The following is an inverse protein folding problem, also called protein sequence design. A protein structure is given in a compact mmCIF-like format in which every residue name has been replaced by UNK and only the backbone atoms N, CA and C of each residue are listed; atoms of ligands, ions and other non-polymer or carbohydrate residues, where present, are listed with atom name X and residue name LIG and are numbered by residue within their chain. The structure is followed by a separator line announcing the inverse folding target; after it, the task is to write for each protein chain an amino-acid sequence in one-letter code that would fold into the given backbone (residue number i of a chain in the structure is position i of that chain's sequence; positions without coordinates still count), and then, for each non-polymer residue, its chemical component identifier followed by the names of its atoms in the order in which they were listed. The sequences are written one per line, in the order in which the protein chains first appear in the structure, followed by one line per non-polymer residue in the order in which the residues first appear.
data_IF_183425126440
#
_entry.id   IF_183425126440
#
_cell.length_a   1.000
_cell.length_b   1.000
_cell.length_c   1.000
_cell.angle_alpha   90.00
_cell.angle_beta   90.00
_cell.angle_gamma   90.00
#
_symmetry.space_group_name_H-M   'P 1'
#
loop_
_entity.id
_entity.type
_entity.pdbx_description
1 polymer ?
#
# COMPACT_ATOMS: atom_id res chain seq x y z
N UNK A 1 20.58 -15.95 1.31
CA UNK A 1 19.44 -15.33 1.17
C UNK A 1 18.77 -14.98 -0.42
N UNK A 2 17.62 -15.64 -0.41
CA UNK A 2 17.49 -16.48 -1.67
C UNK A 2 15.99 -15.24 -2.21
N UNK A 3 15.86 -14.40 -2.83
CA UNK A 3 14.86 -13.16 -2.77
C UNK A 3 14.17 -13.41 -4.57
N UNK A 4 12.91 -13.34 -4.63
CA UNK A 4 12.14 -13.29 -5.67
C UNK A 4 11.40 -12.02 -5.83
N UNK A 5 11.69 -11.37 -6.93
CA UNK A 5 10.35 -10.67 -6.70
C UNK A 5 8.61 -10.71 -7.57
N UNK A 6 7.87 -10.65 -6.82
CA UNK A 6 6.59 -10.92 -7.19
C UNK A 6 5.60 -9.57 -7.28
N UNK A 7 5.04 -9.61 -8.46
CA UNK A 7 4.44 -8.46 -9.77
C UNK A 7 2.76 -9.02 -9.80
N UNK A 8 1.52 -8.08 -9.69
CA UNK A 8 0.36 -8.43 -9.94
C UNK A 8 0.63 -7.31 -10.92
N UNK A 9 0.05 -7.28 -12.03
CA UNK A 9 -0.15 -6.43 -13.10
C UNK A 9 -1.10 -6.62 -13.80
N UNK A 10 -2.14 -5.58 -14.86
CA UNK A 10 -2.70 -6.25 -15.92
C UNK A 10 -2.56 -6.77 -17.34
N UNK A 11 -0.92 -5.96 -17.15
CA UNK A 11 -0.21 -6.57 -18.29
C UNK A 11 0.92 -7.51 -18.10
N UNK A 12 1.64 -8.32 -18.49
CA UNK A 12 3.04 -8.52 -18.56
C UNK A 12 4.13 -7.62 -18.47
N UNK A 13 5.25 -7.67 -17.42
CA UNK A 13 6.09 -6.18 -16.97
C UNK A 13 7.14 -7.07 -16.99
N UNK A 14 8.47 -6.39 -17.53
CA UNK A 14 10.25 -7.15 -17.39
C UNK A 14 10.21 -7.12 -16.31
N UNK A 15 11.06 -8.14 -15.85
CA UNK A 15 12.30 -8.37 -14.78
C UNK A 15 12.85 -6.37 -14.21
N UNK A 16 12.30 -6.02 -13.78
CA UNK A 16 12.88 -5.07 -13.24
C UNK A 16 14.38 -5.11 -12.53
N UNK A 17 15.51 -6.16 -12.64
CA UNK A 17 16.54 -6.45 -12.13
C UNK A 17 16.84 -7.89 -12.86
N UNK A 18 18.08 -7.64 -13.40
CA UNK A 18 18.01 -8.81 -14.30
C UNK A 18 18.76 -9.76 -13.49
N UNK A 19 19.39 -9.72 -12.05
CA UNK A 19 19.83 -10.80 -11.38
C UNK A 19 18.97 -11.28 -10.17
N UNK A 20 18.08 -11.14 -10.10
CA UNK A 20 16.92 -11.35 -9.01
C UNK A 20 15.64 -11.90 -10.06
N UNK A 21 15.56 -13.35 -9.29
CA UNK A 21 14.44 -14.02 -9.80
C UNK A 21 12.66 -13.02 -9.72
N UNK A 22 12.47 -13.44 -10.84
CA UNK A 22 11.34 -12.18 -10.97
C UNK A 22 9.84 -13.57 -11.49
N UNK A 23 8.93 -12.85 -11.19
CA UNK A 23 7.36 -13.31 -11.70
C UNK A 23 6.30 -12.62 -11.71
N UNK A 24 5.58 -12.32 -12.50
CA UNK A 24 4.70 -11.48 -12.51
C UNK A 24 2.96 -11.97 -13.25
N UNK A 25 2.35 -12.43 -12.62
CA UNK A 25 1.00 -12.30 -12.52
C UNK A 25 0.06 -11.17 -13.58
N UNK A 26 -0.16 -11.88 -14.74
CA UNK A 26 -0.99 -10.84 -15.66
C UNK A 26 -2.34 -10.82 -15.69
N UNK A 27 -3.07 -9.96 -14.94
CA UNK A 27 -4.50 -10.55 -15.13
C UNK A 27 -5.46 -9.39 -15.16
N UNK A 28 -6.33 -9.18 -15.82
CA UNK A 28 -7.37 -8.42 -15.51
C UNK A 28 -8.65 -7.95 -14.47
N UNK A 29 -8.73 -7.29 -13.44
CA UNK A 29 -9.68 -7.24 -12.44
C UNK A 29 -10.83 -6.69 -13.50
N UNK A 30 -12.33 -7.78 -13.34
CA UNK A 30 -13.53 -7.40 -13.72
C UNK A 30 -14.11 -6.06 -12.30
N UNK A 31 -13.72 -6.36 -11.90
CA UNK A 31 -14.25 -5.37 -10.55
C UNK A 31 -14.00 -3.86 -11.12
N UNK A 32 -15.45 -3.07 -10.65
CA UNK A 32 -15.41 -1.45 -10.60
C UNK A 32 -14.59 -1.30 -9.32
N UNK A 33 -13.08 -0.63 -9.05
CA UNK A 33 -12.77 -0.18 -7.91
C UNK A 33 -12.82 0.77 -6.93
N UNK A 34 -14.52 1.91 -7.48
CA UNK A 34 -14.95 2.95 -6.86
C UNK A 34 -16.28 2.47 -6.54
N UNK A 35 -16.73 1.19 -7.00
CA UNK A 35 -18.20 0.62 -6.72
C UNK A 35 -18.22 -0.37 -5.90
N UNK A 36 -16.97 -1.66 -5.87
CA UNK A 36 -16.53 -2.35 -5.44
C UNK A 36 -15.28 -2.76 -4.48
N UNK A 37 -15.40 -1.83 -3.80
CA UNK A 37 -13.96 -1.70 -3.23
C UNK A 37 -13.59 -3.04 -2.33
N UNK A 38 -14.14 -3.40 -1.65
CA UNK A 38 -14.14 -4.75 -0.73
C UNK A 38 -14.15 -5.98 -1.64
N UNK A 39 -14.88 -6.25 -2.56
CA UNK A 39 -14.78 -7.09 -3.23
C UNK A 39 -12.90 -7.42 -4.47
N UNK A 40 -13.26 -6.10 -4.72
CA UNK A 40 -11.84 -5.57 -5.19
C UNK A 40 -10.33 -5.52 -4.53
N UNK A 41 -10.56 -5.60 -3.36
CA UNK A 41 -9.54 -5.89 -2.39
C UNK A 41 -8.92 -7.28 -1.77
N UNK A 42 -9.99 -8.22 -1.87
CA UNK A 42 -10.14 -9.39 -1.68
C UNK A 42 -9.78 -10.08 -3.37
N UNK A 43 -10.26 -9.96 -4.11
CA UNK A 43 -9.50 -10.26 -5.41
C UNK A 43 -7.64 -10.03 -5.84
N UNK A 44 -8.08 -8.98 -5.11
CA UNK A 44 -6.52 -8.73 -4.97
C UNK A 44 -5.50 -8.95 -4.10
N UNK A 45 -5.98 -9.84 -3.05
CA UNK A 45 -5.68 -10.47 -2.23
C UNK A 45 -5.31 -11.77 -2.86
N UNK A 46 -5.97 -12.55 -3.64
CA UNK A 46 -5.95 -13.85 -4.08
C UNK A 46 -5.22 -13.93 -5.25
N UNK A 47 -5.10 -12.64 -5.99
CA UNK A 47 -3.82 -12.73 -7.20
C UNK A 47 -2.81 -12.85 -6.86
N UNK A 48 -2.39 -11.59 -5.86
CA UNK A 48 -1.34 -12.01 -5.14
C UNK A 48 -1.02 -13.18 -4.71
N UNK A 49 -1.83 -13.96 -3.86
CA UNK A 49 -1.56 -15.34 -3.25
C UNK A 49 -0.90 -16.18 -4.63
N UNK A 50 -1.86 -16.42 -5.42
CA UNK A 50 -1.86 -16.72 -6.52
C UNK A 50 -0.53 -16.80 -7.40
N UNK A 51 0.30 -15.84 -7.45
CA UNK A 51 1.10 -14.86 -7.77
C UNK A 51 2.22 -15.16 -7.31
N UNK A 52 2.18 -15.50 -5.78
CA UNK A 52 3.36 -15.85 -5.05
C UNK A 52 3.36 -17.48 -5.04
N UNK A 53 2.36 -18.32 -5.02
CA UNK A 53 2.55 -19.66 -4.83
C UNK A 53 2.99 -20.11 -6.26
N UNK A 54 2.81 -19.59 -7.70
CA UNK A 54 3.14 -19.63 -8.85
C UNK A 54 4.64 -19.38 -9.15
N UNK A 55 5.35 -18.21 -8.52
CA UNK A 55 6.60 -17.98 -7.89
C UNK A 55 7.97 -18.74 -7.48
N UNK A 56 6.93 -19.35 -6.48
CA UNK A 56 7.02 -20.22 -5.61
C UNK A 56 7.59 -21.72 -6.02
N UNK A 57 6.53 -22.02 -6.84
CA UNK A 57 6.94 -23.36 -7.47
C UNK A 57 7.89 -23.14 -8.66
N UNK A 58 8.15 -21.94 -9.67
CA UNK A 58 8.84 -21.70 -10.12
C UNK A 58 10.44 -21.47 -9.74
N UNK A 59 10.78 -20.95 -8.24
CA UNK A 59 11.94 -20.65 -8.16
C UNK A 59 11.88 -21.31 -6.19
N UNK A 60 12.10 -22.68 -6.57
CA UNK A 60 11.80 -23.40 -5.42
C UNK A 60 12.88 -23.22 -4.09
N UNK A 61 14.38 -22.21 -5.08
CA UNK A 61 14.89 -22.27 -3.76
C UNK A 61 14.60 -20.38 -2.63
N UNK A 62 13.55 -20.06 -3.46
CA UNK A 62 13.34 -18.80 -2.82
C UNK A 62 12.49 -18.81 -0.79
N UNK A 63 13.76 -18.11 -1.00
CA UNK A 63 13.41 -17.70 0.72
C UNK A 63 12.34 -16.52 1.42
N UNK A 64 12.67 -15.45 0.51
CA UNK A 64 11.98 -14.11 0.73
C UNK A 64 11.75 -13.50 -0.92
N UNK A 65 10.19 -12.89 -0.30
CA UNK A 65 9.37 -12.27 -1.60
C UNK A 65 9.56 -10.58 -1.36
N UNK A 66 9.84 -10.20 -2.44
CA UNK A 66 9.27 -8.61 -2.47
C UNK A 66 7.96 -8.74 -3.28
N UNK A 67 6.83 -8.40 -2.53
CA UNK A 67 5.68 -8.28 -2.87
C UNK A 67 5.93 -6.53 -3.73
N UNK A 68 5.73 -6.25 -4.92
CA UNK A 68 5.60 -5.32 -5.29
C UNK A 68 4.56 -5.10 -6.12
N UNK A 69 3.53 -3.98 -6.70
CA UNK A 69 2.48 -3.64 -7.19
C UNK A 69 3.52 -2.90 -8.56
N UNK A 70 2.17 -3.30 -9.62
CA UNK A 70 2.92 -2.75 -11.11
C UNK A 70 3.19 -1.40 -11.56
N UNK A 71 2.90 -0.44 -10.80
CA UNK A 71 3.25 0.91 -10.89
C UNK A 71 4.78 1.50 -9.91
N UNK A 72 4.77 0.32 -9.24
CA UNK A 72 6.64 0.63 -8.51
C UNK A 72 7.60 -0.47 -8.80
N UNK A 73 7.02 -0.73 -9.49
CA UNK A 73 8.06 -1.96 -10.03
C UNK A 73 9.06 -1.37 -11.11
N UNK A 74 9.11 -0.50 -11.73
CA UNK A 74 9.81 -0.06 -12.59
C UNK A 74 10.92 1.19 -11.90
N UNK A 75 10.16 1.57 -10.72
CA UNK A 75 11.39 2.41 -9.51
C UNK A 75 12.75 1.34 -9.42
N UNK A 76 13.46 0.72 -10.14
CA UNK A 76 14.81 -0.03 -9.81
C UNK A 76 15.51 0.63 -8.97
N UNK A 77 16.13 1.71 -8.59
CA UNK A 77 16.93 2.32 -7.82
C UNK A 77 16.10 2.38 -6.27
N UNK A 78 15.07 2.39 -6.00
CA UNK A 78 14.45 2.35 -4.86
C UNK A 78 13.93 0.59 -4.44
N UNK A 79 13.77 -0.10 -5.35
CA UNK A 79 13.97 -1.44 -4.90
C UNK A 79 15.05 -2.15 -4.82
N UNK A 80 16.80 -1.63 -5.67
CA UNK A 80 17.96 -1.93 -5.26
C UNK A 80 17.72 -1.78 -3.80
N UNK A 81 17.44 -0.40 -3.22
CA UNK A 81 17.65 0.11 -2.12
C UNK A 81 17.27 -0.51 -0.97
N UNK A 82 16.03 -1.24 -1.50
CA UNK A 82 15.12 -1.72 -0.34
C UNK A 82 15.92 -3.08 -0.27
N UNK A 83 16.25 -3.75 -1.34
CA UNK A 83 16.97 -5.13 -1.21
C UNK A 83 17.87 -5.03 -0.42
N UNK A 84 18.88 -4.23 -0.90
CA UNK A 84 20.02 -3.99 -0.16
C UNK A 84 19.84 -3.63 1.39
N UNK A 85 19.08 -2.82 1.65
CA UNK A 85 18.88 -2.46 3.19
C UNK A 85 18.13 -3.98 4.31
N UNK A 86 17.35 -4.35 3.29
CA UNK A 86 16.39 -5.96 3.63
C UNK A 86 17.73 -7.02 4.28
N UNK A 87 18.90 -6.82 2.68
CA UNK A 87 20.26 -8.27 3.27
C UNK A 87 21.44 -7.42 4.72
N UNK A 88 21.22 -6.42 4.51
CA UNK A 88 21.80 -5.88 5.93
C UNK A 88 21.32 -5.71 7.31
N UNK A 89 20.16 -5.95 7.19
CA UNK A 89 19.17 -6.02 8.58
C UNK A 89 19.20 -7.42 8.40
N UNK A 90 18.87 -8.45 8.11
CA UNK A 90 19.25 -9.81 8.40
C UNK A 90 18.10 -10.64 8.45
N UNK A 91 16.48 -10.33 7.22
CA UNK A 91 15.91 -11.18 6.79
C UNK A 91 14.61 -11.67 7.47
N UNK A 92 14.95 -11.72 9.45
CA UNK A 92 13.70 -11.67 10.03
C UNK A 92 12.70 -10.50 10.37
N UNK A 93 12.71 -9.63 9.24
CA UNK A 93 11.60 -8.51 9.27
C UNK A 93 11.05 -8.63 8.18
N UNK A 94 10.41 -8.07 8.33
CA UNK A 94 9.17 -7.50 6.91
C UNK A 94 9.28 -5.80 6.88
N UNK A 95 10.33 -5.57 5.89
CA UNK A 95 10.53 -4.42 5.17
C UNK A 95 9.63 -3.64 4.13
N UNK A 96 9.11 -2.67 4.65
CA UNK A 96 8.62 -1.94 3.29
C UNK A 96 9.34 -0.87 2.81
N UNK A 97 8.55 -0.23 1.57
CA UNK A 97 9.63 1.14 1.23
C UNK A 97 8.14 2.06 1.41
N UNK A 98 8.40 3.19 1.87
CA UNK A 98 7.11 4.61 1.85
C UNK A 98 6.98 4.51 0.47
N UNK A 99 6.07 5.10 0.49
CA UNK A 99 4.42 4.91 -1.10
C UNK A 99 4.64 6.87 -1.16
N UNK A 100 5.00 7.56 -1.76
CA UNK A 100 4.49 8.54 -2.15
C UNK A 100 3.79 9.19 -3.30
N UNK A 101 2.58 9.85 -3.00
CA UNK A 101 1.88 9.96 -3.67
C UNK A 101 1.99 11.71 -4.54
N UNK A 102 1.70 11.93 -5.83
CA UNK A 102 2.19 12.95 -6.41
C UNK A 102 0.70 13.27 -6.73
N UNK A 103 -0.39 13.58 -6.14
CA UNK A 103 -1.39 13.82 -6.62
C UNK A 103 -1.33 15.44 -7.63
N UNK A 104 -1.44 15.50 -8.31
CA UNK A 104 -2.04 16.68 -9.12
C UNK A 104 -3.60 17.19 -8.90
N UNK A 105 -4.20 17.05 -8.04
CA UNK A 105 -5.80 17.27 -7.26
C UNK A 105 -6.18 18.65 -7.47
N UNK A 106 -4.96 19.35 -7.14
CA UNK A 106 -5.48 20.79 -6.83
C UNK A 106 -4.64 21.81 -7.31
N UNK A 107 -5.48 23.04 -7.40
CA UNK A 107 -4.42 24.13 -8.32
C UNK A 107 -3.16 24.64 -7.10
N UNK A 108 -3.36 24.65 -6.22
CA UNK A 108 -2.37 25.21 -5.19
C UNK A 108 -0.82 24.05 -4.53
N UNK A 109 -2.02 23.42 -3.90
CA UNK A 109 -1.64 21.89 -3.03
C UNK A 109 -1.17 20.85 -3.79
N UNK A 110 0.06 20.84 -4.21
CA UNK A 110 0.47 19.47 -5.32
C UNK A 110 1.42 18.47 -4.57
N UNK A 111 1.86 18.89 -3.64
CA UNK A 111 2.92 18.10 -2.35
C UNK A 111 2.87 16.59 -2.38
N UNK A 112 3.76 15.95 -2.66
CA UNK A 112 3.78 14.38 -2.05
C UNK A 112 3.23 14.43 -0.55
N UNK A 113 2.89 13.58 -0.53
CA UNK A 113 1.99 12.64 0.49
C UNK A 113 1.87 11.13 0.68
N UNK A 114 2.68 10.84 2.15
CA UNK A 114 2.42 9.52 2.46
C UNK A 114 1.32 9.30 1.86
N UNK A 115 1.23 8.10 1.24
CA UNK A 115 0.13 6.90 0.81
C UNK A 115 -0.15 6.33 1.33
N UNK A 116 0.47 5.50 2.37
CA UNK A 116 -0.40 4.28 3.29
C UNK A 116 -0.59 4.82 4.27
N UNK A 117 -2.40 5.44 4.55
CA UNK A 117 -2.68 5.47 5.50
C UNK A 117 -3.62 4.48 6.11
N UNK A 118 -3.47 3.29 6.15
CA UNK A 118 -4.12 1.95 6.03
C UNK A 118 -3.07 1.55 7.11
N UNK A 119 -1.76 1.19 6.58
CA UNK A 119 -0.76 0.30 7.33
C UNK A 119 -0.23 1.04 8.44
N UNK A 120 -0.02 2.84 7.73
CA UNK A 120 1.26 3.43 8.67
C UNK A 120 0.77 4.61 8.63
N UNK A 121 -0.91 5.12 9.48
CA UNK A 121 -1.54 6.23 9.46
C UNK A 121 -1.13 7.23 10.45
N UNK A 122 0.02 7.05 11.19
CA UNK A 122 1.06 7.78 11.82
C UNK A 122 1.85 8.69 11.01
N UNK A 123 2.33 8.25 9.80
CA UNK A 123 2.98 8.60 8.87
C UNK A 123 2.40 9.54 7.68
N UNK A 124 1.12 9.72 8.04
CA UNK A 124 0.07 10.45 6.42
C UNK A 124 1.01 11.98 6.39
N UNK A 125 1.11 12.75 7.57
CA UNK A 125 1.62 13.86 7.31
C UNK A 125 3.12 14.31 7.31
N UNK A 126 3.98 12.93 7.15
CA UNK A 126 5.31 13.46 7.13
C UNK A 126 5.54 14.14 5.48
N UNK A 127 6.56 14.13 5.24
CA UNK A 127 7.14 14.50 3.89
C UNK A 127 8.38 14.21 3.63
N UNK A 128 8.44 13.88 2.36
CA UNK A 128 9.85 13.08 1.86
C UNK A 128 11.03 13.99 1.77
N UNK A 129 11.14 15.26 2.08
CA UNK A 129 12.20 15.97 2.05
C UNK A 129 12.45 16.63 3.97
N UNK A 130 11.84 15.74 4.63
CA UNK A 130 12.21 16.34 5.66
C UNK A 130 12.97 15.00 6.32
N UNK A 131 14.15 14.60 5.78
CA UNK A 131 15.03 13.87 5.94
C UNK A 131 15.99 13.96 7.45
N UNK A 132 16.12 15.33 7.68
CA UNK A 132 16.50 15.27 9.99
C UNK A 132 15.57 15.06 10.67
N UNK A 133 14.13 14.80 10.44
CA UNK A 133 13.35 14.47 11.38
C UNK A 133 13.32 12.90 11.87
N UNK A 134 13.63 12.15 11.06
CA UNK A 134 12.99 10.68 10.75
C UNK A 134 14.20 9.97 10.48
N UNK A 135 14.67 8.83 11.84
CA UNK A 135 15.81 7.79 11.05
C UNK A 135 15.59 7.14 9.95
N UNK A 136 16.62 6.65 9.02
CA UNK A 136 16.86 6.01 8.10
C UNK A 136 15.88 5.08 7.77
N UNK A 137 15.87 4.06 9.22
CA UNK A 137 14.58 3.13 8.82
C UNK A 137 14.15 3.27 10.65
N UNK A 138 12.67 3.22 10.17
CA UNK A 138 11.31 3.20 11.39
C UNK A 138 10.40 1.86 11.63
N UNK A 139 10.19 1.54 12.79
CA UNK A 139 9.40 0.37 13.31
C UNK A 139 7.82 0.76 13.17
N UNK A 140 6.75 0.51 12.43
CA UNK A 140 5.52 0.71 12.41
C UNK A 140 4.90 -0.98 12.76
N UNK A 141 3.58 -0.45 13.40
CA UNK A 141 2.50 -1.30 13.70
C UNK A 141 2.41 -2.01 12.19
N UNK A 142 2.39 -1.85 11.34
CA UNK A 142 1.78 -2.60 9.72
C UNK A 142 2.13 -1.67 8.48
N UNK A 143 2.46 -2.28 7.52
CA UNK A 143 2.10 -1.68 5.93
C UNK A 143 2.02 -2.30 5.05
N UNK A 144 1.49 -1.38 4.04
CA UNK A 144 0.65 -1.80 2.39
C UNK A 144 1.86 -2.24 1.92
N UNK A 145 1.35 -2.14 0.42
CA UNK A 145 2.61 -3.26 -0.48
C UNK A 145 3.93 -2.30 -0.05
N UNK A 146 4.78 -3.15 -1.27
CA UNK A 146 6.31 -2.70 -1.77
C UNK A 146 6.84 -3.25 -0.90
N UNK A 147 6.91 -4.31 -0.34
CA UNK A 147 7.02 -5.21 1.12
C UNK A 147 8.12 -6.37 0.74
N UNK A 148 9.27 -6.03 1.57
CA UNK A 148 9.93 -7.70 1.66
C UNK A 148 9.67 -8.28 2.97
N UNK A 149 9.12 -9.61 2.57
CA UNK A 149 8.85 -10.69 4.06
C UNK A 149 9.39 -12.06 3.49
N UNK A 150 9.67 -12.97 4.66
CA UNK A 150 9.87 -14.56 4.52
C UNK A 150 9.00 -15.30 3.62
N UNK A 151 9.22 -16.34 3.29
CA UNK A 151 8.43 -16.97 2.79
C UNK A 151 7.21 -17.74 3.71
N UNK A 152 8.21 -18.11 4.84
CA UNK A 152 7.24 -18.78 5.84
C UNK A 152 6.23 -18.08 6.69
N UNK A 153 6.22 -16.56 6.16
CA UNK A 153 5.28 -15.80 7.14
C UNK A 153 3.87 -15.96 6.30
N UNK A 154 4.14 -15.70 4.85
CA UNK A 154 3.28 -15.96 4.08
C UNK A 154 2.60 -17.51 3.99
N UNK A 155 3.15 -18.77 3.82
CA UNK A 155 2.64 -19.63 4.20
C UNK A 155 1.92 -20.24 4.88
N UNK A 156 2.30 -19.76 6.14
CA UNK A 156 1.87 -19.70 7.35
C UNK A 156 0.05 -18.66 7.36
N UNK A 157 0.43 -17.61 7.20
CA UNK A 157 -0.87 -16.66 7.53
C UNK A 157 -1.80 -16.55 6.26
N UNK A 158 -1.01 -16.69 4.93
CA UNK A 158 -1.43 -16.19 3.79
C UNK A 158 -1.45 -14.79 3.38
N UNK A 159 -2.09 -13.93 1.85
CA UNK A 159 -2.64 -12.61 1.61
C UNK A 159 -4.20 -12.74 1.90
N UNK A 160 -4.88 -12.60 3.00
CA UNK A 160 -6.01 -12.32 3.73
C UNK A 160 -6.89 -10.69 4.39
N UNK A 161 -7.70 -10.41 3.13
CA UNK A 161 -8.41 -8.40 3.42
C UNK A 161 -8.56 -9.17 5.41
N UNK A 162 -8.42 -8.11 5.81
CA UNK A 162 -8.79 -8.15 7.14
C UNK A 162 -10.12 -7.75 7.67
N UNK A 163 -10.93 -8.40 8.56
CA UNK A 163 -12.46 -7.79 8.85
C UNK A 163 -12.50 -7.58 10.01
N UNK A 164 -12.50 -6.32 10.75
CA UNK A 164 -13.79 -5.18 9.56
C UNK A 164 -13.48 -4.46 8.69
N UNK A 165 -13.90 -4.48 7.40
CA UNK A 165 -13.34 -3.81 6.34
C UNK A 165 -14.03 -2.15 6.31
N UNK A 166 -13.05 -1.54 5.98
CA UNK A 166 -12.02 -1.18 5.76
C UNK A 166 -10.38 -0.79 6.67
N UNK A 167 -11.77 -1.09 8.45
CA UNK A 167 -10.54 -0.56 9.26
C UNK A 167 -9.98 -1.34 9.46
N UNK A 168 -9.55 -2.21 9.68
CA UNK A 168 -8.56 -3.17 9.70
C UNK A 168 -7.54 -2.94 8.92
N UNK A 169 -7.45 -2.70 7.43
CA UNK A 169 -6.81 -2.54 6.30
C UNK A 169 -6.74 -3.29 5.69
N UNK A 170 -5.32 -3.66 5.01
CA UNK A 170 -5.05 -4.60 3.88
C UNK A 170 -5.01 -5.78 3.91
N UNK A 171 -4.69 -6.39 3.38
CA UNK A 171 -3.82 -7.53 3.20
C UNK A 171 -2.53 -7.88 4.13
N UNK A 172 -1.38 -7.45 3.64
CA UNK A 172 -0.18 -6.60 4.10
C UNK A 172 -0.60 -6.36 5.92
N UNK A 173 -1.40 -5.52 5.91
CA UNK A 173 -2.01 -5.40 7.41
C UNK A 173 -1.84 -6.75 8.43
N UNK A 174 -2.90 -7.11 7.53
CA UNK A 174 -2.97 -8.52 8.59
C UNK A 174 -1.67 -9.63 8.48
N UNK A 175 -0.97 -9.87 7.59
CA UNK A 175 -0.22 -10.56 7.74
C UNK A 175 1.10 -9.52 8.49
N UNK A 176 1.46 -8.49 8.59
CA UNK A 176 2.36 -7.70 9.29
C UNK A 176 1.97 -8.25 10.70
N UNK A 177 0.44 -8.70 11.32
CA UNK A 177 -0.07 -8.62 12.92
C UNK A 177 0.34 -9.67 12.46
N UNK A 178 -0.11 -10.52 12.15
CA UNK A 178 -0.17 -12.35 12.75
C UNK A 178 1.01 -12.51 12.34
N UNK A 179 2.57 -12.26 11.60
CA UNK A 179 3.66 -12.09 11.42
C UNK A 179 4.37 -12.80 12.74
N UNK A 180 3.85 -11.46 14.01
CA UNK A 180 4.93 -11.11 15.13
C UNK A 180 6.37 -10.73 15.02
N UNK A 181 6.78 -10.35 13.42
CA UNK A 181 8.35 -10.25 12.94
C UNK A 181 8.13 -8.51 13.48
N UNK A 182 9.20 -7.63 13.57
CA UNK A 182 9.65 -6.49 13.74
C UNK A 182 8.74 -5.78 11.98
N UNK A 183 8.39 -4.64 11.94
CA UNK A 183 7.91 -4.67 10.63
C UNK A 183 8.67 -2.95 9.96
N UNK A 184 9.64 -2.98 8.96
CA UNK A 184 10.37 -1.60 9.67
C UNK A 184 9.88 -0.98 8.40
N UNK A 185 10.07 0.07 8.03
CA UNK A 185 10.16 0.78 6.68
C UNK A 185 11.45 1.64 6.17
N UNK A 186 11.45 1.32 5.42
CA UNK A 186 13.08 1.89 4.99
C UNK A 186 12.98 3.79 4.31
N UNK A 187 13.07 4.43 4.92
CA UNK A 187 12.31 5.97 4.77
C UNK A 187 13.16 6.28 3.61
N UNK A 188 14.81 5.65 2.64
CA UNK A 188 15.47 6.13 1.91
C UNK A 188 15.09 5.33 0.56
N UNK A 189 14.58 4.27 0.51
CA UNK A 189 14.34 3.33 -0.30
C UNK A 189 12.23 3.97 -1.04
N UNK A 190 12.80 5.45 -1.36
CA UNK A 190 11.33 6.22 -1.84
C UNK A 190 11.00 5.43 -3.19
N UNK A 191 9.42 5.00 -3.02
CA UNK A 191 8.66 5.35 -4.05
C UNK A 191 7.58 5.35 -4.32
N UNK A 192 7.28 6.23 -5.70
CA UNK A 192 6.23 7.31 -6.03
C UNK A 192 5.55 6.82 -6.79
N UNK A 193 4.17 7.74 -6.10
CA UNK A 193 3.10 6.97 -7.44
C UNK A 193 2.80 8.35 -7.65
N UNK A 194 2.63 8.70 -9.43
CA UNK A 194 2.80 10.26 -10.01
C UNK A 194 1.76 9.59 -11.48
N UNK A 195 1.93 10.51 -12.22
CA UNK A 195 1.15 10.14 -13.31
C UNK A 195 2.01 10.01 -14.58
N UNK A 196 3.32 9.99 -14.20
CA UNK A 196 4.27 9.60 -15.25
C UNK A 196 3.98 7.85 -14.77
N UNK A 197 3.62 7.31 -13.98
CA UNK A 197 3.30 5.56 -13.62
C UNK A 197 1.91 5.34 -13.14
N UNK A 198 1.14 6.18 -13.20
CA UNK A 198 -0.49 5.77 -12.63
C UNK A 198 -1.25 7.26 -13.13
N UNK A 199 -1.78 6.91 -14.32
CA UNK A 199 -2.88 8.09 -15.22
C UNK A 199 -4.21 8.45 -13.81
N UNK A 200 -4.55 7.58 -13.15
CA UNK A 200 -5.30 8.01 -12.16
C UNK A 200 -4.82 8.94 -11.25
N UNK A 201 -3.53 9.31 -10.99
CA UNK A 201 -2.83 10.41 -10.31
C UNK A 201 -3.27 11.35 -10.55
N UNK A 202 -4.08 11.98 -12.00
CA UNK A 202 -4.29 12.84 -12.41
C UNK A 202 -5.55 13.44 -12.15
N UNK A 203 -6.28 14.63 -12.05
CA UNK A 203 -6.82 15.13 -12.09
C UNK A 203 -7.15 16.39 -13.34
N UNK A 204 -8.58 15.97 -14.20
CA UNK A 204 -8.86 17.09 -15.31
C UNK A 204 -8.63 18.31 -14.43
N UNK A 205 -8.46 19.24 -15.25
CA UNK A 205 -8.23 20.99 -14.87
C UNK A 205 -9.79 21.07 -14.29
N UNK A 206 -10.90 21.29 -14.75
CA UNK A 206 -11.98 21.28 -13.89
C UNK A 206 -12.31 20.70 -12.77
N UNK A 207 -11.79 19.51 -12.14
CA UNK A 207 -12.19 18.51 -11.28
C UNK A 207 -10.66 19.01 -9.80
N UNK A 208 -9.79 20.14 -11.01
CA UNK A 208 -8.24 19.93 -9.86
C UNK A 208 -9.52 21.64 -9.38
N UNK A 209 -9.76 22.44 -10.37
CA UNK A 209 -10.52 23.83 -10.06
C UNK A 209 -11.78 23.14 -8.55
N UNK A 210 -12.66 22.48 -8.85
CA UNK A 210 -13.98 22.21 -8.09
C UNK A 210 -12.98 21.87 -6.80
N UNK A 211 -11.83 20.61 -6.43
CA UNK A 211 -11.35 20.34 -5.52
C UNK A 211 -10.88 21.50 -5.04
N UNK A 212 -10.08 22.31 -5.02
CA UNK A 212 -9.48 23.75 -4.60
C UNK A 212 -10.05 24.49 -4.01
N UNK A 213 -11.71 24.98 -4.85
CA UNK A 213 -11.88 25.40 -4.10
C UNK A 213 -13.04 25.02 -2.99
N UNK A 214 -13.53 23.46 -3.13
CA UNK A 214 -14.14 22.78 -1.81
C UNK A 214 -12.90 22.42 -0.80
N UNK A 215 -11.84 22.64 -0.97
CA UNK A 215 -10.84 22.83 0.06
C UNK A 215 -10.70 24.33 0.72
N UNK A 216 -10.86 25.22 -0.16
CA UNK A 216 -11.07 26.46 0.48
C UNK A 216 -12.26 26.82 1.43
N UNK A 217 -13.21 26.61 0.92
CA UNK A 217 -14.85 26.79 1.25
C UNK A 217 -14.52 25.36 2.99
N UNK A 218 -13.83 24.38 2.75
CA UNK A 218 -13.86 24.41 4.06
C UNK A 218 -13.26 24.70 5.33
N UNK A 219 -13.39 25.45 6.59
CA UNK A 219 -12.83 25.61 7.15
C UNK A 219 -12.29 24.43 8.07
N UNK A 220 -10.76 24.45 8.86
CA UNK A 220 -9.94 23.78 9.38
C UNK A 220 -10.41 22.79 10.52
N UNK A 221 -11.88 22.61 10.44
CA UNK A 221 -12.60 22.35 11.63
C UNK A 221 -12.71 20.90 12.24
N UNK A 222 -12.23 19.94 11.16
CA UNK A 222 -12.66 18.42 11.05
C UNK A 222 -11.45 17.80 11.01
N UNK A 223 -10.19 18.13 10.79
CA UNK A 223 -8.94 16.93 11.19
C UNK A 223 -8.57 16.64 12.07
N UNK A 224 -9.14 16.20 12.83
CA UNK A 224 -9.30 15.71 14.56
C UNK A 224 -10.36 14.24 13.57
N UNK A 225 -10.08 12.99 13.82
CA UNK A 225 -11.34 11.86 13.57
C UNK A 225 -12.30 12.14 14.22
N UNK A 226 -13.64 11.59 13.46
CA UNK A 226 -14.71 11.74 13.64
C UNK A 226 -15.49 11.84 12.05
N UNK A 227 -15.20 11.95 11.29
CA UNK A 227 -16.44 12.08 10.27
C UNK A 227 -16.85 10.64 9.61
N UNK A 228 -16.49 9.34 10.36
CA UNK A 228 -17.12 8.31 10.06
C UNK A 228 -18.02 7.91 10.88
N UNK A 229 -17.40 8.09 12.23
CA UNK A 229 -18.35 7.67 13.63
C UNK A 229 -19.83 8.59 13.98
N UNK A 230 -19.89 10.06 12.85
CA UNK A 230 -20.74 11.02 13.40
C UNK A 230 -21.82 10.40 12.18
N UNK A 231 -21.27 9.44 11.29
CA UNK A 231 -22.31 9.15 9.97
C UNK A 231 -22.79 7.88 10.50
N UNK A 232 -21.62 7.05 11.43
CA UNK A 232 -22.16 5.97 12.13
C UNK A 232 -23.48 6.24 12.90
N UNK A 233 -23.54 7.18 14.17
CA UNK A 233 -24.15 7.76 14.93
C UNK A 233 -25.25 8.15 14.87
N UNK A 234 -25.22 8.89 13.78
CA UNK A 234 -27.14 9.67 13.16
C UNK A 234 -27.63 8.52 12.68
N UNK A 235 -27.30 7.23 11.91
CA UNK A 235 -27.49 6.26 11.35
C UNK A 235 -28.42 5.74 12.49
N UNK A 236 -27.45 4.97 13.68
CA UNK A 236 -27.39 4.42 14.99
C UNK A 236 -28.80 5.02 15.40
N UNK A 237 -28.86 6.49 15.68
CA UNK A 237 -30.18 7.37 16.46
C UNK A 237 -31.40 6.83 15.41
N UNK A 238 -31.49 7.19 13.93
CA UNK A 238 -32.51 6.79 13.21
C UNK A 238 -32.68 5.42 13.29
N UNK A 239 -32.48 4.28 13.02
CA UNK A 239 -32.50 3.05 13.42
C UNK A 239 -33.37 2.77 14.73
N UNK A 240 -32.88 3.13 15.91
CA UNK A 240 -33.55 3.45 17.68
C UNK A 240 -34.42 4.08 17.14
N UNK A 241 -35.16 5.20 16.48
CA UNK A 241 -36.20 5.63 16.62
C UNK A 241 -37.09 4.85 15.63
N UNK A 242 -36.95 4.13 15.09
CA UNK A 242 -37.91 3.58 13.76
C UNK A 242 -38.22 1.93 14.86
N UNK A 243 -37.78 1.95 15.56
CA UNK A 243 -37.87 0.02 16.45
C UNK A 243 -38.40 0.69 17.44
N UNK A 244 -38.97 2.52 17.73
CA UNK A 244 -39.61 2.37 18.64
C UNK A 244 -41.00 3.32 18.90
N UNK A 245 -41.54 2.77 17.47
CA UNK A 245 -43.02 3.81 16.73
C UNK A 245 -43.25 2.49 16.32
#
# INVERSE_FOLDING_TARGET
MNLTIVTIGRQPIPPPIETVPYYCLAEESSYNRYRDVYEETVYLAEKRNRAISTALEKFPGTTDIVSVDSYYVVQVEALKRLIDTYQRIGGEVILGAPIWYYRKNRLIDNRPKFYDSWGSPELVNVRPWEPERWPEIIQVPSIGNCVIFPVDVWRKHSLVTPEPFPYMGSCYTRLCHLSGLPVLIDMRAKMYRSAANNREAFYSFTKRFRVSVGAWLRPTRERTLGGADKKAAAKRKKDLASESA
#
